data_IF_244904771523
#
_entry.id   IF_244904771523
#
_cell.length_a   1.000
_cell.length_b   1.000
_cell.length_c   1.000
_cell.angle_alpha   90.00
_cell.angle_beta   90.00
_cell.angle_gamma   90.00
#
_symmetry.space_group_name_H-M   'P 1'
#
loop_
_entity.id
_entity.type
_entity.pdbx_description
1 polymer ?
#
# COMPACT_ATOMS: atom_id res chain seq x y z
N UNK A 1 -2.23 -3.93 5.02
CA UNK A 1 -1.79 -4.67 3.94
C UNK A 1 -2.04 -6.11 3.97
N UNK A 2 -2.56 -6.43 2.75
CA UNK A 2 -3.36 -8.14 2.49
C UNK A 2 -1.54 -8.60 1.96
N UNK A 3 -1.30 -8.19 0.70
CA UNK A 3 0.31 -8.94 0.46
C UNK A 3 1.65 -7.58 -0.11
N UNK A 4 2.58 -8.44 0.04
CA UNK A 4 4.07 -7.79 -0.04
C UNK A 4 4.67 -8.26 -0.91
N UNK A 5 5.21 -7.81 -2.16
CA UNK A 5 6.52 -9.49 -2.86
C UNK A 5 7.34 -7.41 -3.33
N UNK A 6 8.69 -8.21 -3.89
CA UNK A 6 9.30 -7.57 -4.76
C UNK A 6 9.05 -5.87 -5.69
N UNK A 7 7.94 -6.93 -6.37
CA UNK A 7 6.98 -5.76 -7.62
C UNK A 7 5.90 -5.69 -7.09
N UNK A 8 5.31 -5.31 -5.88
CA UNK A 8 4.37 -4.55 -5.63
C UNK A 8 3.24 -5.16 -4.51
N UNK A 9 2.90 -4.56 -4.04
CA UNK A 9 1.64 -4.58 -3.19
C UNK A 9 0.18 -4.92 -3.10
N UNK A 10 -0.55 -5.34 -2.62
CA UNK A 10 -2.29 -5.90 -2.45
C UNK A 10 -2.67 -5.27 -1.23
N UNK A 11 -3.27 -4.33 -1.11
CA UNK A 11 -3.87 -3.47 -0.02
C UNK A 11 -5.15 -2.85 -0.07
N UNK A 12 -5.86 -2.45 1.10
CA UNK A 12 -7.02 -1.62 0.77
C UNK A 12 -7.32 -0.79 0.97
N UNK A 13 -7.73 0.31 0.68
CA UNK A 13 -8.53 2.08 0.60
C UNK A 13 -9.48 2.14 0.46
N UNK A 14 -10.00 3.63 1.48
CA UNK A 14 -11.28 4.18 1.46
C UNK A 14 -11.08 5.32 -0.13
N UNK A 15 -9.78 5.12 -0.01
CA UNK A 15 -9.53 6.26 -1.37
C UNK A 15 -10.03 5.92 -3.26
N UNK A 16 -10.39 6.84 -3.59
CA UNK A 16 -10.74 6.57 -5.19
C UNK A 16 -9.57 6.60 -5.98
N UNK A 17 -9.76 5.36 -6.14
CA UNK A 17 -8.03 5.33 -7.35
C UNK A 17 -8.59 4.27 -8.40
N UNK A 18 -8.05 4.53 -9.66
CA UNK A 18 -8.47 3.63 -10.85
C UNK A 18 -6.74 2.99 -11.44
N UNK A 19 -7.44 1.97 -12.24
CA UNK A 19 -6.54 1.10 -12.80
C UNK A 19 -5.33 2.11 -13.59
N UNK A 20 -5.06 2.42 -13.57
CA UNK A 20 -3.43 3.38 -14.38
C UNK A 20 -2.95 4.40 -13.70
N UNK A 21 -3.65 4.60 -12.50
CA UNK A 21 -3.29 5.76 -11.89
C UNK A 21 -1.66 5.74 -11.00
N UNK A 22 -0.58 7.13 -10.84
CA UNK A 22 0.48 6.34 -10.08
C UNK A 22 0.07 7.73 -8.88
N UNK A 23 0.51 6.43 -7.54
CA UNK A 23 -0.19 7.13 -6.27
C UNK A 23 1.41 6.62 -5.64
N UNK A 24 1.49 7.87 -4.53
CA UNK A 24 2.48 7.37 -3.13
C UNK A 24 1.84 6.29 -2.11
N UNK A 25 2.49 5.84 -1.16
CA UNK A 25 2.13 5.27 0.06
C UNK A 25 3.02 4.65 0.73
N UNK A 26 2.87 4.57 1.65
CA UNK A 26 4.04 3.94 2.62
C UNK A 26 3.92 2.85 3.44
N UNK A 27 5.30 2.02 3.30
CA UNK A 27 4.75 0.56 3.67
C UNK A 27 5.83 0.66 5.31
N UNK A 28 5.32 0.40 6.25
CA UNK A 28 6.19 -0.24 7.33
C UNK A 28 6.37 -1.56 7.04
N UNK A 29 7.58 -1.91 7.43
CA UNK A 29 8.49 -2.98 7.38
C UNK A 29 8.52 -3.50 8.88
N UNK A 30 7.77 -4.23 9.48
CA UNK A 30 7.99 -4.40 10.97
C UNK A 30 9.64 -4.96 11.81
N UNK A 31 9.74 -4.29 12.76
CA UNK A 31 11.07 -4.46 13.58
C UNK A 31 11.10 -6.12 14.24
N UNK A 32 11.86 -6.29 14.79
CA UNK A 32 12.28 -7.67 15.17
C UNK A 32 11.93 -7.33 16.76
N UNK A 33 12.30 -6.57 17.30
CA UNK A 33 12.09 -5.92 18.37
C UNK A 33 11.09 -5.28 18.90
N UNK A 34 9.63 -5.48 19.78
CA UNK A 34 8.86 -4.70 20.36
C UNK A 34 9.06 -3.38 20.60
N UNK A 35 9.98 -2.44 20.69
CA UNK A 35 10.55 -1.56 21.16
C UNK A 35 11.10 -0.96 20.06
N UNK A 36 11.60 -1.19 18.98
CA UNK A 36 12.30 -1.11 17.74
C UNK A 36 11.55 -0.26 16.34
N UNK A 37 11.58 0.80 15.96
CA UNK A 37 10.57 1.24 15.12
C UNK A 37 10.58 1.19 14.34
N UNK A 38 9.64 0.23 13.23
CA UNK A 38 9.38 -0.12 11.93
C UNK A 38 10.03 0.62 10.90
N UNK A 39 10.93 -0.29 10.11
CA UNK A 39 11.83 1.06 8.86
C UNK A 39 10.49 1.21 7.95
N UNK A 40 10.22 2.24 8.17
CA UNK A 40 9.57 3.09 6.77
C UNK A 40 10.07 3.21 5.63
N UNK A 41 9.05 2.91 4.27
CA UNK A 41 9.45 2.87 2.74
C UNK A 41 8.30 3.90 2.26
N UNK A 42 8.86 5.14 2.02
CA UNK A 42 8.09 5.94 1.18
C UNK A 42 8.48 5.56 -0.56
N UNK A 43 7.24 4.92 -1.02
CA UNK A 43 6.91 4.02 -2.42
C UNK A 43 6.20 4.67 -3.24
N UNK A 44 6.99 4.81 -4.51
CA UNK A 44 6.09 5.05 -5.40
C UNK A 44 5.50 4.00 -6.55
N UNK A 45 4.41 4.05 -7.00
CA UNK A 45 3.89 2.89 -7.70
C UNK A 45 2.30 3.00 -8.88
N UNK A 46 2.27 2.30 -9.53
CA UNK A 46 1.29 2.43 -10.32
C UNK A 46 -0.12 1.23 -10.11
N UNK A 47 -1.55 1.62 -9.45
CA UNK A 47 -2.16 0.69 -9.64
C UNK A 47 -2.53 -0.25 -10.96
N UNK A 48 -2.58 -1.34 -10.78
CA UNK A 48 -2.43 -2.31 -12.11
C UNK A 48 -4.07 -3.30 -11.92
N UNK A 49 -4.49 -3.52 -10.02
CA UNK A 49 -6.02 -4.00 -10.70
C UNK A 49 -7.01 -3.29 -9.49
N UNK A 50 -7.54 -3.66 -9.27
CA UNK A 50 -8.60 -3.29 -8.46
C UNK A 50 -9.60 -4.18 -7.81
N UNK A 51 -9.97 -4.99 -7.13
CA UNK A 51 -10.58 -5.73 -6.46
C UNK A 51 -11.93 -4.98 -6.01
N UNK A 52 -13.28 -5.06 -6.76
CA UNK A 52 -14.55 -4.52 -6.37
C UNK A 52 -15.19 -5.53 -5.42
N UNK A 53 -15.60 -5.51 -4.43
CA UNK A 53 -15.96 -6.40 -3.62
C UNK A 53 -17.35 -6.40 -4.47
N UNK A 54 -17.67 -7.65 -4.54
CA UNK A 54 -18.71 -8.72 -4.83
C UNK A 54 -20.22 -9.00 -4.01
N UNK A 55 -21.40 -8.64 -4.00
CA UNK A 55 -22.08 -9.24 -3.35
C UNK A 55 -23.30 -7.66 -2.23
N UNK A 56 -24.32 -7.94 -1.82
CA UNK A 56 -25.11 -7.17 -1.39
C UNK A 56 -24.25 -5.40 -0.37
N UNK A 57 -23.13 -6.13 0.04
CA UNK A 57 -21.92 -5.23 0.38
C UNK A 57 -21.43 -3.97 -0.58
N UNK A 58 -21.58 -4.12 -1.80
CA UNK A 58 -20.63 -3.90 -2.70
C UNK A 58 -20.57 -2.32 -2.56
N UNK A 59 -21.11 -1.49 -2.16
CA UNK A 59 -21.43 -0.20 -2.30
C UNK A 59 -20.40 0.33 -0.48
N UNK A 60 -20.29 -0.56 0.33
CA UNK A 60 -19.73 0.28 1.51
C UNK A 60 -18.35 -0.27 1.90
N UNK A 61 -17.11 -0.79 0.98
CA UNK A 61 -16.24 -1.24 1.90
C UNK A 61 -14.92 -1.26 1.12
N UNK A 62 -13.93 -0.43 1.69
CA UNK A 62 -12.75 -0.98 1.62
C UNK A 62 -12.19 -1.77 0.10
N UNK A 63 -11.77 -0.92 -0.90
CA UNK A 63 -11.57 -1.30 -1.96
C UNK A 63 -9.84 -1.80 -2.18
N UNK A 64 -10.04 -3.15 -2.50
CA UNK A 64 -8.35 -4.02 -2.08
C UNK A 64 -8.06 -3.34 -3.46
N UNK A 65 -6.56 -3.14 -3.64
CA UNK A 65 -6.03 -2.56 -4.86
C UNK A 65 -4.53 -2.84 -5.33
N UNK A 66 -4.30 -3.36 -5.77
CA UNK A 66 -2.94 -3.74 -6.06
C UNK A 66 -2.01 -2.84 -7.21
N UNK A 67 -0.96 -2.39 -6.29
CA UNK A 67 -0.02 -1.55 -6.79
C UNK A 67 1.38 -1.87 -7.09
N UNK A 68 2.06 -1.60 -7.99
CA UNK A 68 3.83 -1.73 -8.05
C UNK A 68 4.09 -0.93 -7.46
N UNK A 69 5.90 -1.36 -6.91
CA UNK A 69 6.50 -0.70 -6.01
C UNK A 69 8.01 -0.85 -7.40
N UNK A 70 8.00 0.33 -7.90
CA UNK A 70 8.39 1.26 -9.33
C UNK A 70 9.99 2.03 -8.35
N UNK A 71 9.29 2.61 -7.30
CA UNK A 71 10.87 3.59 -6.14
C UNK A 71 10.33 3.62 -5.14
N UNK A 72 11.57 3.57 -4.21
CA UNK A 72 11.10 3.26 -2.88
C UNK A 72 12.28 4.28 -2.30
N UNK A 73 12.02 5.19 -0.94
CA UNK A 73 13.16 5.71 0.14
C UNK A 73 13.06 5.15 0.89
N UNK A 74 14.15 4.74 2.04
CA UNK A 74 13.77 4.78 3.34
C UNK A 74 13.43 5.85 4.14
N UNK A 75 12.58 6.06 4.78
CA UNK A 75 12.33 7.19 5.50
C UNK A 75 13.10 7.24 6.47
N UNK A 76 13.84 8.03 7.14
CA UNK A 76 14.33 8.41 8.44
C UNK A 76 13.33 9.10 9.68
N UNK A 77 13.30 8.69 10.91
CA UNK A 77 12.54 8.84 11.97
C UNK A 77 12.56 10.98 12.16
N UNK A 78 13.83 11.16 11.56
CA UNK A 78 14.32 12.57 12.05
C UNK A 78 13.10 13.84 11.23
N UNK A 79 12.62 12.85 10.14
CA UNK A 79 12.48 14.00 9.08
C UNK A 79 10.81 14.17 8.49
N UNK A 80 10.37 13.84 9.94
CA UNK A 80 9.09 14.10 10.14
C UNK A 80 8.40 15.57 10.86
#
# INVERSE_FOLDING_TARGET
TRNLSSGGVLFVTDHAVEVGDVIEYIITLPARGRDEEGVKLHCVGKVIRLDRPRGPNAGKHLRAIAATLERYEFVRPDEA
#
